data_IF_223340053782
#
_entry.id   IF_223340053782
#
_cell.length_a   1.000
_cell.length_b   1.000
_cell.length_c   1.000
_cell.angle_alpha   90.00
_cell.angle_beta   90.00
_cell.angle_gamma   90.00
#
_symmetry.space_group_name_H-M   'P 1'
#
loop_
_entity.id
_entity.type
_entity.pdbx_description
1 polymer ?
#
# COMPACT_ATOMS: atom_id res chain seq x y z
N UNK A 1 -29.90 19.58 11.73
CA UNK A 1 -29.36 19.10 11.42
C UNK A 1 -28.42 19.01 10.45
N UNK A 2 -27.07 18.77 9.97
CA UNK A 2 -26.20 19.83 9.06
C UNK A 2 -25.82 18.96 7.44
N UNK A 3 -26.65 19.63 6.44
CA UNK A 3 -26.42 19.17 5.55
C UNK A 3 -25.76 19.25 3.42
N UNK A 4 -24.40 18.69 4.96
CA UNK A 4 -23.18 18.60 4.28
C UNK A 4 -22.71 17.34 4.24
N UNK A 5 -23.01 16.27 3.30
CA UNK A 5 -22.66 14.64 3.31
C UNK A 5 -20.68 14.57 3.65
N UNK A 6 -20.08 15.09 3.74
CA UNK A 6 -18.69 14.85 4.03
C UNK A 6 -18.68 13.90 5.20
N UNK A 7 -18.39 12.66 5.17
CA UNK A 7 -17.76 11.68 5.73
C UNK A 7 -16.82 12.45 6.41
N UNK A 8 -16.77 12.91 7.70
CA UNK A 8 -15.53 13.27 8.47
C UNK A 8 -14.09 12.03 8.19
N UNK A 9 -13.02 12.50 7.61
CA UNK A 9 -12.05 12.16 7.54
C UNK A 9 -11.40 11.45 8.54
N UNK A 10 -10.99 10.13 8.62
CA UNK A 10 -10.11 9.59 9.73
C UNK A 10 -9.10 10.36 10.06
N UNK A 11 -8.91 10.03 11.25
CA UNK A 11 -7.28 10.99 11.55
C UNK A 11 -6.50 9.88 12.41
N UNK A 12 -4.67 10.34 12.27
CA UNK A 12 -4.05 9.10 13.12
C UNK A 12 -3.04 10.15 13.25
N UNK A 13 -1.95 10.08 14.36
CA UNK A 13 -0.98 10.76 14.52
C UNK A 13 0.41 9.96 15.04
N UNK A 14 0.91 10.88 14.25
CA UNK A 14 2.35 10.16 13.45
C UNK A 14 3.66 10.95 13.91
N UNK A 15 4.34 10.96 15.13
CA UNK A 15 5.60 11.73 15.66
C UNK A 15 4.83 13.02 15.99
N UNK A 16 3.66 13.01 16.83
CA UNK A 16 2.66 13.62 17.46
C UNK A 16 1.91 14.94 16.72
N UNK A 17 1.85 14.52 15.35
CA UNK A 17 1.08 15.61 14.54
C UNK A 17 -0.20 14.59 14.05
N UNK A 18 -1.02 15.30 14.23
CA UNK A 18 -2.61 14.38 13.57
C UNK A 18 -2.23 14.52 12.06
N UNK A 19 -2.63 14.31 11.56
CA UNK A 19 -2.61 13.51 10.11
C UNK A 19 -3.86 12.67 9.55
N UNK A 20 -4.74 13.74 8.74
CA UNK A 20 -5.75 13.41 8.04
C UNK A 20 -5.28 12.02 7.04
N UNK A 21 -6.04 11.18 7.00
CA UNK A 21 -6.04 9.81 6.33
C UNK A 21 -7.13 9.21 5.54
N UNK A 22 -7.23 8.72 4.55
CA UNK A 22 -8.31 7.82 3.29
C UNK A 22 -8.50 6.68 4.51
N UNK A 23 -10.54 6.88 4.25
CA UNK A 23 -11.08 5.53 5.57
C UNK A 23 -10.17 4.34 5.06
N UNK A 24 -10.33 3.89 3.74
CA UNK A 24 -9.22 2.72 3.09
C UNK A 24 -8.23 2.38 3.71
N UNK A 25 -7.11 3.58 4.14
CA UNK A 25 -6.15 3.26 4.28
C UNK A 25 -6.08 3.09 6.48
N UNK A 26 -7.09 3.82 7.05
CA UNK A 26 -7.44 3.56 8.22
C UNK A 26 -7.69 2.16 8.34
N UNK A 27 -9.02 1.72 7.52
CA UNK A 27 -9.22 0.20 7.81
C UNK A 27 -8.52 -0.39 7.91
N UNK A 28 -7.51 -0.67 6.84
CA UNK A 28 -5.91 -1.44 6.89
C UNK A 28 -5.44 -1.29 7.70
N UNK A 29 -4.74 0.09 8.59
CA UNK A 29 -4.09 0.38 9.78
C UNK A 29 -4.56 -0.75 11.18
N UNK A 30 -5.91 -0.67 11.44
CA UNK A 30 -6.86 -1.07 12.01
C UNK A 30 -6.50 -2.18 11.99
N UNK A 31 -7.01 -3.13 10.90
CA UNK A 31 -6.43 -5.17 10.36
C UNK A 31 -5.01 -4.99 10.60
N UNK A 32 -4.56 -5.05 10.07
CA UNK A 32 -2.45 -4.38 10.50
C UNK A 32 -2.41 -4.83 11.71
N UNK A 33 -2.62 -3.78 12.81
CA UNK A 33 -2.65 -3.62 14.13
C UNK A 33 -3.52 -5.33 14.96
N UNK A 34 -4.28 -5.45 14.39
CA UNK A 34 -4.80 -6.66 14.93
C UNK A 34 -3.94 -8.13 14.67
N UNK A 35 -3.26 -8.19 13.11
CA UNK A 35 -2.99 -9.19 12.89
C UNK A 35 -1.67 -9.23 13.22
N UNK A 36 -1.24 -8.83 14.48
CA UNK A 36 0.26 -8.99 15.42
C UNK A 36 1.40 -9.00 14.62
N UNK A 37 1.30 -8.46 12.98
CA UNK A 37 2.54 -8.31 12.14
C UNK A 37 3.90 -6.88 12.84
N UNK A 38 3.68 -6.85 13.98
CA UNK A 38 3.82 -5.67 14.93
C UNK A 38 5.53 -5.39 15.00
N UNK A 39 6.18 -5.74 14.31
CA UNK A 39 8.12 -5.27 14.41
C UNK A 39 8.23 -5.11 13.09
N UNK A 40 7.80 -5.31 12.05
CA UNK A 40 8.18 -4.30 10.66
C UNK A 40 8.11 -3.17 10.64
N UNK A 41 8.31 -2.17 10.24
CA UNK A 41 7.98 -0.41 9.77
C UNK A 41 7.72 -0.79 8.06
N UNK A 42 6.66 0.12 8.37
CA UNK A 42 5.32 -0.07 7.29
C UNK A 42 5.99 1.40 6.34
N UNK A 43 6.21 1.75 5.12
CA UNK A 43 6.59 2.70 4.29
C UNK A 43 5.03 2.61 3.21
N UNK A 44 4.39 3.76 3.76
CA UNK A 44 2.94 4.00 3.16
C UNK A 44 3.30 5.37 2.49
N UNK A 45 2.99 5.59 1.25
CA UNK A 45 3.19 6.69 0.34
C UNK A 45 2.06 8.17 1.05
N UNK A 46 1.25 7.83 1.47
CA UNK A 46 0.32 8.78 1.96
C UNK A 46 0.64 9.38 3.54
N UNK A 47 1.65 8.17 3.76
CA UNK A 47 2.16 8.96 5.28
C UNK A 47 3.55 9.58 4.95
N UNK A 48 4.72 9.04 4.67
CA UNK A 48 5.84 8.84 4.49
C UNK A 48 6.54 9.63 3.21
N UNK A 49 5.31 10.34 2.87
CA UNK A 49 5.60 11.43 1.60
C UNK A 49 5.63 12.97 2.18
N UNK A 50 6.12 13.57 1.83
CA UNK A 50 5.47 15.16 1.88
C UNK A 50 4.38 15.20 0.85
N UNK A 51 3.41 15.12 0.89
CA UNK A 51 2.53 15.44 0.31
C UNK A 51 2.55 17.12 -0.40
N UNK A 52 2.94 17.84 0.63
CA UNK A 52 3.35 19.24 0.08
C UNK A 52 4.75 20.01 -0.31
N UNK A 53 5.54 19.12 -0.30
CA UNK A 53 6.59 19.78 -1.36
C UNK A 53 7.02 18.44 -2.51
N UNK A 54 6.32 19.14 -3.63
CA UNK A 54 6.53 18.95 -5.16
C UNK A 54 7.37 18.61 -5.52
N UNK A 55 9.14 18.55 -4.87
CA UNK A 55 10.09 18.22 -5.53
C UNK A 55 10.61 16.68 -4.62
N UNK A 56 10.00 17.06 -3.58
CA UNK A 56 10.02 15.34 -2.92
C UNK A 56 9.00 14.34 -3.62
N UNK A 57 7.63 14.82 -3.65
CA UNK A 57 7.05 13.77 -4.15
C UNK A 57 7.28 13.06 -5.59
N UNK A 58 7.71 14.40 -6.31
CA UNK A 58 8.23 14.03 -7.85
C UNK A 58 9.10 12.91 -7.93
N UNK A 59 10.29 13.05 -7.08
CA UNK A 59 11.39 11.87 -6.54
C UNK A 59 10.98 10.80 -6.24
N UNK A 60 10.16 10.56 -5.38
CA UNK A 60 9.63 9.58 -4.43
C UNK A 60 8.79 8.75 -5.74
N UNK A 61 7.93 9.49 -6.10
CA UNK A 61 7.20 8.69 -7.47
C UNK A 61 7.84 8.23 -8.49
N UNK A 62 9.19 9.11 -8.98
CA UNK A 62 9.24 8.67 -9.40
C UNK A 62 10.54 7.32 -9.13
N UNK A 63 10.70 6.91 -7.70
CA UNK A 63 11.26 5.68 -7.17
C UNK A 63 9.81 4.59 -7.10
N UNK A 64 9.16 4.95 -6.99
CA UNK A 64 7.76 4.13 -6.98
C UNK A 64 7.85 2.87 -7.81
N UNK A 65 8.12 2.78 -8.75
CA UNK A 65 8.21 1.21 -9.87
C UNK A 65 9.57 0.82 -9.53
N UNK A 66 10.63 1.65 -8.78
CA UNK A 66 12.00 0.70 -8.32
C UNK A 66 11.32 -0.21 -6.91
N UNK A 67 10.89 0.83 -6.42
CA UNK A 67 10.28 0.00 -4.81
C UNK A 67 9.34 -1.31 -5.46
N UNK A 68 8.63 -0.93 -5.69
CA UNK A 68 7.38 -2.19 -5.95
C UNK A 68 8.38 -3.00 -6.53
N UNK A 69 9.54 -3.39 -7.37
CA UNK A 69 10.01 -4.36 -8.21
C UNK A 69 11.17 -4.71 -7.50
N UNK A 70 11.90 -4.17 -5.90
CA UNK A 70 12.80 -4.53 -5.38
C UNK A 70 12.68 -4.60 -3.74
N UNK A 71 11.33 -4.36 -3.11
CA UNK A 71 11.17 -5.02 -2.25
C UNK A 71 11.04 -6.52 -2.02
N UNK A 72 11.59 -6.98 -1.10
CA UNK A 72 11.19 -8.17 -0.37
C UNK A 72 10.10 -8.57 0.02
N UNK A 73 9.14 -7.77 0.57
CA UNK A 73 7.69 -8.04 0.67
C UNK A 73 6.70 -7.08 -0.16
N UNK A 74 6.09 -7.00 -0.29
CA UNK A 74 4.48 -6.03 -1.15
C UNK A 74 3.52 -6.70 -0.05
N UNK A 75 2.92 -5.79 0.69
CA UNK A 75 1.89 -5.77 0.69
C UNK A 75 0.40 -5.78 -0.13
N UNK A 76 -0.43 -6.19 -0.35
CA UNK A 76 -1.12 -5.93 -0.87
C UNK A 76 -2.90 -5.51 -0.45
N UNK A 77 -3.23 -5.02 -0.10
CA UNK A 77 -4.71 -4.99 0.34
C UNK A 77 -5.75 -4.64 0.06
N UNK A 78 -6.90 -5.33 -0.25
CA UNK A 78 -8.35 -5.21 -0.91
C UNK A 78 -9.29 -5.40 0.13
N UNK A 79 -9.34 -4.82 0.88
CA UNK A 79 -10.18 -4.08 1.74
C UNK A 79 -10.84 -5.67 2.75
N UNK A 80 -11.87 -5.13 3.50
CA UNK A 80 -12.46 -6.07 4.20
C UNK A 80 -13.74 -6.44 3.94
N UNK A 81 -13.57 -8.25 3.53
CA UNK A 81 -14.57 -8.39 2.79
C UNK A 81 -14.55 -10.25 3.82
N UNK A 82 -15.83 -10.41 3.79
CA UNK A 82 -16.32 -11.53 4.89
C UNK A 82 -16.40 -12.36 3.85
N UNK A 83 -16.14 -12.19 2.54
CA UNK A 83 -16.54 -13.20 1.24
C UNK A 83 -15.42 -14.18 0.35
N UNK A 84 -15.32 -14.99 1.35
CA UNK A 84 -13.39 -16.23 1.20
C UNK A 84 -13.62 -16.32 -0.38
N UNK A 85 -15.22 -15.94 -0.92
CA UNK A 85 -14.96 -16.27 -2.26
C UNK A 85 -14.59 -15.07 -3.50
N UNK A 86 -14.22 -14.24 -3.18
CA UNK A 86 -14.21 -12.90 -3.64
C UNK A 86 -12.80 -12.40 -3.58
N UNK A 87 -12.15 -13.15 -2.18
CA UNK A 87 -10.99 -12.83 -1.55
C UNK A 87 -9.93 -13.95 -2.49
N UNK A 88 -10.74 -14.82 -2.93
CA UNK A 88 -9.89 -15.99 -3.59
C UNK A 88 -9.51 -15.54 -4.91
N UNK A 89 -10.54 -15.41 -5.79
CA UNK A 89 -10.61 -14.87 -7.42
C UNK A 89 -9.20 -13.99 -7.19
N UNK A 90 -9.47 -12.78 -6.18
CA UNK A 90 -8.57 -11.89 -5.99
C UNK A 90 -7.26 -11.96 -5.99
N UNK A 91 -7.22 -12.73 -5.07
CA UNK A 91 -5.75 -13.09 -4.95
C UNK A 91 -4.98 -14.57 -5.93
N UNK A 92 -5.75 -15.45 -6.79
CA UNK A 92 -5.47 -15.88 -7.94
C UNK A 92 -4.91 -15.43 -9.07
N UNK A 93 -5.62 -14.56 -9.26
CA UNK A 93 -5.35 -13.30 -10.44
C UNK A 93 -4.20 -12.47 -10.03
N UNK A 94 -4.21 -11.81 -8.75
CA UNK A 94 -2.67 -11.29 -8.64
C UNK A 94 -1.27 -12.46 -8.84
N UNK A 95 -1.59 -13.96 -7.96
CA UNK A 95 -0.93 -14.38 -8.45
C UNK A 95 -0.21 -15.04 -9.79
N UNK A 96 -1.49 -15.20 -10.80
CA UNK A 96 -1.25 -15.44 -12.18
C UNK A 96 -0.21 -14.34 -12.86
N UNK A 97 -0.70 -12.89 -12.17
CA UNK A 97 -0.29 -12.10 -13.19
C UNK A 97 1.50 -11.09 -12.65
N UNK A 98 1.07 -11.67 -11.27
CA UNK A 98 2.63 -11.72 -10.52
C UNK A 98 4.17 -12.56 -11.12
N UNK A 99 3.46 -13.87 -11.33
CA UNK A 99 4.56 -15.10 -11.78
C UNK A 99 4.86 -14.64 -13.06
N UNK A 100 4.29 -13.98 -14.35
CA UNK A 100 4.49 -13.25 -15.85
C UNK A 100 5.52 -12.89 -15.66
N UNK A 101 5.74 -11.30 -14.42
CA UNK A 101 6.71 -10.49 -14.60
C UNK A 101 8.10 -10.72 -13.66
N UNK A 102 8.12 -11.71 -12.91
CA UNK A 102 9.14 -12.19 -12.60
C UNK A 102 10.13 -12.92 -13.35
N UNK A 103 9.56 -13.69 -14.32
CA UNK A 103 10.00 -14.74 -15.31
C UNK A 103 10.87 -13.95 -16.51
N UNK A 104 9.97 -13.07 -16.75
CA UNK A 104 10.71 -11.96 -17.45
C UNK A 104 12.09 -11.01 -16.96
N UNK A 105 11.80 -10.61 -16.10
CA UNK A 105 12.95 -9.63 -15.06
C UNK A 105 13.96 -10.29 -14.69
N UNK A 106 14.15 -12.08 -14.50
CA UNK A 106 14.94 -13.25 -14.40
C UNK A 106 15.76 -13.64 -15.87
N UNK A 107 15.12 -13.33 -16.58
CA UNK A 107 15.46 -13.83 -17.91
C UNK A 107 16.57 -12.64 -18.86
N UNK A 108 16.23 -11.80 -18.09
CA UNK A 108 17.00 -10.56 -18.31
C UNK A 108 17.80 -10.38 -17.48
N UNK A 109 17.82 -10.57 -16.37
CA UNK A 109 18.97 -10.97 -15.13
C UNK A 109 19.94 -11.66 -16.03
N UNK A 110 19.87 -12.99 -16.27
CA UNK A 110 20.73 -13.67 -16.48
C UNK A 110 21.38 -14.02 -17.95
N UNK A 111 20.47 -13.01 -19.36
CA UNK A 111 21.26 -12.48 -20.61
C UNK A 111 22.62 -11.32 -20.13
N UNK A 112 22.41 -10.84 -18.99
CA UNK A 112 23.73 -9.85 -18.68
C UNK A 112 24.92 -9.96 -17.64
N UNK A 113 24.83 -11.67 -17.94
CA UNK A 113 26.37 -12.55 -16.85
C UNK A 113 26.92 -13.29 -18.35
#
# INVERSE_FOLDING_TARGET
TNHSGQTPHPTIYVDGKELKIMPSLEAFLRQHRRDHDSGLPLWIDAICVNQHDLVERRKQVAMMCRLYTQLARLVVWLGIDDDDAEIKIATEFIQQHASAQREGQESIRNFQE
#
